data_IF_704971692822
#
_entry.id   IF_704971692822
#
_cell.length_a   1.000
_cell.length_b   1.000
_cell.length_c   1.000
_cell.angle_alpha   90.00
_cell.angle_beta   90.00
_cell.angle_gamma   90.00
#
_symmetry.space_group_name_H-M   'P 1'
#
loop_
_entity.id
_entity.type
_entity.pdbx_description
1 polymer ?
#
# COMPACT_ATOMS: atom_id res chain seq x y z
N UNK A 1 -16.29 -2.47 7.55
CA UNK A 1 -14.34 -2.07 6.80
C UNK A 1 -14.06 -3.53 6.70
N UNK A 2 -13.37 -3.67 5.37
CA UNK A 2 -13.09 -5.19 4.59
C UNK A 2 -11.89 -5.52 6.63
N UNK A 3 -12.29 -6.84 6.73
CA UNK A 3 -11.07 -7.42 7.45
C UNK A 3 -9.96 -7.96 6.71
N UNK A 4 -8.98 -8.14 8.04
CA UNK A 4 -7.63 -8.72 6.89
C UNK A 4 -7.95 -10.35 6.89
N UNK A 5 -8.62 -11.17 7.16
CA UNK A 5 -9.26 -12.38 6.81
C UNK A 5 -9.72 -12.27 5.47
N UNK A 6 -10.67 -11.54 5.38
CA UNK A 6 -12.10 -11.44 3.95
C UNK A 6 -10.40 -10.86 3.18
N UNK A 7 -9.84 -10.12 3.32
CA UNK A 7 -9.11 -9.34 2.36
C UNK A 7 -7.89 -10.89 1.84
N UNK A 8 -7.27 -11.31 2.58
CA UNK A 8 -7.35 -12.53 2.36
C UNK A 8 -7.12 -13.59 1.37
N UNK A 9 -8.74 -13.94 1.73
CA UNK A 9 -9.50 -14.86 0.91
C UNK A 9 -10.29 -14.47 -0.14
N UNK A 10 -10.18 -12.82 -0.18
CA UNK A 10 -10.51 -12.40 -1.56
C UNK A 10 -9.43 -12.60 -2.28
N UNK A 11 -8.18 -11.89 -2.10
CA UNK A 11 -6.92 -11.99 -2.73
C UNK A 11 -7.04 -13.50 -3.27
N UNK A 12 -7.17 -14.50 -2.41
CA UNK A 12 -6.76 -16.02 -2.85
C UNK A 12 -8.21 -16.46 -4.32
N UNK A 13 -8.77 -15.75 -3.74
CA UNK A 13 -10.67 -16.36 -4.44
C UNK A 13 -10.39 -15.71 -6.24
N UNK A 14 -9.54 -14.18 -6.60
CA UNK A 14 -9.67 -13.79 -7.60
C UNK A 14 -8.31 -13.84 -8.23
N UNK A 15 -7.16 -13.70 -7.12
CA UNK A 15 -5.36 -14.49 -8.28
C UNK A 15 -5.42 -15.92 -8.34
N UNK A 16 -6.16 -16.62 -6.96
CA UNK A 16 -5.60 -18.38 -7.41
C UNK A 16 -4.30 -18.68 -6.31
N UNK A 17 -3.62 -17.12 -5.98
CA UNK A 17 -2.17 -17.40 -4.86
C UNK A 17 -2.28 -17.51 -3.70
N UNK A 18 -1.75 -17.75 -2.99
CA UNK A 18 -1.10 -18.51 -1.72
C UNK A 18 -1.01 -17.55 -1.10
N UNK A 19 -1.92 -16.97 -0.33
CA UNK A 19 -1.53 -15.13 0.53
C UNK A 19 -1.96 -15.60 2.25
N UNK A 20 -1.20 -14.57 3.55
CA UNK A 20 -1.37 -14.80 4.54
C UNK A 20 -1.11 -13.51 4.68
N UNK A 21 -2.08 -12.96 5.94
CA UNK A 21 -1.97 -11.84 6.74
C UNK A 21 -0.83 -12.10 7.58
N UNK A 22 0.14 -11.23 7.86
CA UNK A 22 1.21 -11.07 8.56
C UNK A 22 0.92 -9.60 9.23
N UNK A 23 0.57 -9.79 10.49
CA UNK A 23 0.93 -8.72 11.83
C UNK A 23 2.27 -8.23 12.03
N UNK A 24 2.75 -7.00 11.27
CA UNK A 24 4.63 -6.72 11.61
C UNK A 24 4.29 -4.96 12.07
N UNK A 25 5.57 -5.00 12.45
CA UNK A 25 5.58 -3.75 13.00
C UNK A 25 5.95 -2.99 11.57
N UNK A 26 5.87 -1.69 12.06
CA UNK A 26 6.43 -0.73 10.92
C UNK A 26 7.96 -0.88 10.58
N UNK A 27 8.62 -0.93 11.81
CA UNK A 27 10.05 -1.20 11.50
C UNK A 27 10.44 -2.43 11.16
N UNK A 28 10.16 -3.63 10.94
CA UNK A 28 10.09 -4.85 10.59
C UNK A 28 9.69 -4.56 8.83
N UNK A 29 8.58 -3.95 8.93
CA UNK A 29 7.80 -3.55 7.40
C UNK A 29 9.38 -2.64 6.48
N UNK A 30 9.78 -1.90 6.97
CA UNK A 30 10.55 -0.66 6.42
C UNK A 30 12.14 -1.37 6.21
N UNK A 31 12.38 -2.32 7.11
CA UNK A 31 13.69 -3.03 7.05
C UNK A 31 13.98 -3.73 5.55
N UNK A 32 12.32 -3.99 5.03
CA UNK A 32 12.63 -5.39 3.82
C UNK A 32 12.79 -4.12 2.55
N UNK A 33 12.46 -2.45 3.12
CA UNK A 33 12.55 -1.37 1.66
C UNK A 33 14.04 -1.30 1.20
N UNK A 34 14.33 -1.63 0.18
CA UNK A 34 16.24 -1.50 0.36
C UNK A 34 16.18 0.41 0.03
N UNK A 35 15.21 1.38 -0.12
CA UNK A 35 15.46 2.95 -0.70
C UNK A 35 14.55 3.47 0.72
N UNK A 36 13.93 3.34 1.71
CA UNK A 36 13.82 3.81 2.78
C UNK A 36 14.08 5.30 3.32
N UNK A 37 15.49 4.99 3.07
CA UNK A 37 16.36 6.50 3.60
C UNK A 37 16.37 7.18 2.15
N UNK A 38 15.77 7.11 1.50
CA UNK A 38 15.56 7.58 0.04
C UNK A 38 14.71 8.99 0.57
N UNK A 39 15.09 10.53 -0.10
CA UNK A 39 14.36 11.69 -0.03
C UNK A 39 12.61 11.02 -0.67
N UNK A 40 11.76 11.70 0.12
CA UNK A 40 10.50 11.41 -0.75
C UNK A 40 10.18 11.87 -2.14
N UNK A 41 10.85 13.46 -1.92
CA UNK A 41 10.69 14.64 -2.93
C UNK A 41 12.44 14.31 -3.62
N UNK A 42 12.29 13.72 -4.84
CA UNK A 42 13.50 14.49 -5.28
C UNK A 42 14.38 15.56 -5.44
N UNK A 43 13.40 16.57 -5.69
CA UNK A 43 14.07 18.25 -5.90
C UNK A 43 14.32 18.51 -4.74
N UNK A 44 14.23 17.58 -3.22
CA UNK A 44 14.22 18.33 -2.18
C UNK A 44 15.45 17.29 -1.03
N UNK A 45 16.58 16.87 -1.45
CA UNK A 45 17.72 15.82 -1.02
C UNK A 45 17.84 15.94 0.30
N UNK A 46 17.34 17.21 0.76
CA UNK A 46 17.57 17.06 2.35
C UNK A 46 16.42 17.20 3.30
N UNK A 47 15.41 16.43 2.60
CA UNK A 47 13.66 16.27 3.19
C UNK A 47 13.76 15.40 3.57
N UNK A 48 12.33 15.21 4.08
CA UNK A 48 12.29 13.56 4.84
C UNK A 48 12.25 12.59 3.68
N UNK A 49 12.59 11.66 4.48
CA UNK A 49 13.02 10.10 3.82
C UNK A 49 11.55 9.26 3.43
N UNK A 50 11.62 8.38 2.95
CA UNK A 50 10.26 7.52 2.63
C UNK A 50 10.07 7.01 3.81
N UNK A 51 11.28 6.13 4.47
CA UNK A 51 10.55 5.72 6.10
C UNK A 51 10.41 6.18 6.94
N UNK A 52 11.06 7.99 7.05
CA UNK A 52 9.82 9.11 8.08
C UNK A 52 8.71 9.23 7.64
N UNK A 53 8.26 9.52 6.08
CA UNK A 53 6.85 9.73 6.01
C UNK A 53 5.77 8.45 6.15
N UNK A 54 6.69 7.42 5.75
CA UNK A 54 5.33 6.23 5.61
C UNK A 54 5.47 6.07 7.23
N UNK A 55 5.91 6.41 8.04
CA UNK A 55 5.77 5.84 9.22
C UNK A 55 4.38 6.56 10.14
N UNK A 56 4.04 7.93 10.18
CA UNK A 56 3.05 8.60 10.14
C UNK A 56 2.29 8.18 9.52
N UNK A 57 1.68 7.82 8.29
CA UNK A 57 0.91 7.59 7.33
C UNK A 57 0.61 5.55 8.01
N UNK A 58 1.43 5.05 8.11
CA UNK A 58 0.91 3.38 8.67
C UNK A 58 0.45 3.98 10.05
N UNK A 59 1.08 4.51 10.95
CA UNK A 59 0.10 4.31 12.81
C UNK A 59 -1.22 5.21 12.07
N UNK A 60 -1.75 5.83 11.63
CA UNK A 60 -2.64 6.28 11.64
C UNK A 60 -4.03 5.22 10.97
N UNK A 61 -3.30 4.40 10.21
CA UNK A 61 -3.80 3.04 9.72
C UNK A 61 -4.19 2.39 10.40
N UNK A 62 -2.88 1.59 10.90
CA UNK A 62 -2.69 0.52 11.52
C UNK A 62 -3.16 0.53 13.15
N UNK A 63 -3.42 1.57 13.44
CA UNK A 63 -3.93 2.16 15.46
C UNK A 63 -5.24 2.34 14.58
N UNK A 64 -5.92 1.82 13.74
CA UNK A 64 -7.27 2.81 13.45
C UNK A 64 -7.66 3.87 14.02
N UNK A 65 -6.74 4.58 13.37
CA UNK A 65 -6.86 6.30 14.73
C UNK A 65 -8.33 7.07 13.37
N UNK A 66 -8.01 6.28 12.24
CA UNK A 66 -9.18 6.60 11.44
C UNK A 66 -10.30 6.06 11.33
N UNK A 67 -11.70 6.39 11.96
CA UNK A 67 -12.88 6.09 11.71
C UNK A 67 -13.80 6.62 10.59
N UNK A 68 -14.50 5.15 10.35
CA UNK A 68 -15.31 5.20 8.53
C UNK A 68 -16.79 4.89 8.65
N UNK A 69 -17.57 5.84 8.54
CA UNK A 69 -18.96 5.55 8.49
C UNK A 69 -19.30 4.89 7.29
N UNK A 70 -19.69 3.43 7.53
CA UNK A 70 -19.38 2.49 6.48
C UNK A 70 -21.05 2.59 6.11
N UNK A 71 -21.73 2.66 6.73
CA UNK A 71 -23.20 2.86 6.69
C UNK A 71 -23.45 4.25 5.67
N UNK A 72 -23.11 5.01 5.88
CA UNK A 72 -23.46 6.29 5.27
C UNK A 72 -22.77 6.05 4.25
N UNK A 73 -20.92 5.55 3.48
CA UNK A 73 -20.66 5.56 2.37
C UNK A 73 -21.87 4.66 1.37
N UNK A 74 -21.99 3.42 2.02
CA UNK A 74 -23.29 2.67 1.49
C UNK A 74 -24.33 3.58 0.93
N UNK A 75 -24.84 4.35 1.70
CA UNK A 75 -26.12 5.18 1.15
C UNK A 75 -25.30 5.82 0.15
N UNK A 76 -24.44 6.70 0.27
CA UNK A 76 -24.20 7.84 -0.39
C UNK A 76 -23.76 7.36 -1.81
N UNK A 77 -22.90 6.35 -1.84
CA UNK A 77 -22.69 5.41 -3.00
C UNK A 77 -23.04 3.69 -2.67
N UNK A 78 -24.23 3.40 -3.12
CA UNK A 78 -24.53 2.03 -3.54
C UNK A 78 -23.63 1.06 -4.42
N UNK A 79 -23.27 1.86 -5.46
CA UNK A 79 -22.38 1.02 -6.53
C UNK A 79 -20.82 1.21 -5.90
N UNK A 80 -20.18 1.05 -4.90
CA UNK A 80 -19.56 1.20 -4.27
C UNK A 80 -18.45 0.11 -4.68
N UNK A 81 -17.44 0.35 -5.61
CA UNK A 81 -16.29 -0.74 -5.69
C UNK A 81 -15.72 -1.34 -4.68
N UNK A 82 -16.01 -2.63 -4.76
CA UNK A 82 -15.67 -3.47 -3.57
C UNK A 82 -14.02 -3.90 -4.00
N UNK A 83 -13.01 -4.73 -3.32
CA UNK A 83 -11.94 -4.47 -3.30
C UNK A 83 -11.92 -6.08 -4.09
N UNK A 84 -12.78 -7.02 -4.45
CA UNK A 84 -13.37 -7.58 -5.40
C UNK A 84 -13.46 -7.21 -6.37
N UNK A 85 -14.61 -6.31 -7.14
CA UNK A 85 -15.19 -5.47 -8.25
C UNK A 85 -13.54 -5.53 -8.33
N UNK A 86 -13.03 -4.62 -7.74
CA UNK A 86 -11.53 -3.56 -8.40
C UNK A 86 -10.50 -4.75 -8.70
N UNK A 87 -10.60 -5.68 -8.25
CA UNK A 87 -9.32 -6.74 -8.67
C UNK A 87 -9.62 -7.27 -9.92
N UNK A 88 -11.02 -7.58 -10.00
CA UNK A 88 -11.39 -8.35 -11.51
C UNK A 88 -11.79 -7.66 -12.35
N UNK A 89 -12.01 -6.30 -12.41
CA UNK A 89 -12.38 -5.15 -12.81
C UNK A 89 -10.87 -4.32 -14.01
N UNK A 90 -9.87 -4.58 -13.13
CA UNK A 90 -8.03 -3.82 -13.48
C UNK A 90 -7.54 -5.11 -14.00
N UNK A 91 -7.95 -6.86 -13.85
CA UNK A 91 -7.50 -8.00 -14.14
C UNK A 91 -6.26 -8.24 -13.35
N UNK A 92 -6.28 -7.69 -11.93
CA UNK A 92 -5.35 -7.57 -10.83
C UNK A 92 -4.85 -9.43 -10.75
N UNK A 93 -3.40 -9.51 -10.87
CA UNK A 93 -2.71 -10.74 -11.02
C UNK A 93 -2.13 -10.89 -9.68
N UNK A 94 -1.69 -9.82 -9.14
CA UNK A 94 -0.86 -10.24 -7.91
C UNK A 94 0.29 -9.62 -8.06
N UNK A 95 1.13 -9.93 -9.26
CA UNK A 95 2.14 -8.63 -9.97
C UNK A 95 2.70 -7.68 -9.34
N UNK A 96 3.83 -7.58 -9.17
CA UNK A 96 4.15 -6.15 -8.00
C UNK A 96 4.62 -5.31 -9.83
N UNK A 97 3.99 -4.50 -9.29
CA UNK A 97 4.02 -2.91 -10.38
C UNK A 97 4.70 -1.87 -9.89
N UNK A 98 5.33 -1.17 -10.57
CA UNK A 98 6.14 0.38 -9.99
C UNK A 98 4.85 1.38 -9.94
N UNK A 99 4.68 1.78 -8.80
CA UNK A 99 3.22 2.46 -8.56
C UNK A 99 3.44 4.06 -8.39
N UNK A 100 4.84 4.46 -8.16
CA UNK A 100 5.31 5.52 -8.47
C UNK A 100 5.98 5.75 -9.45
N UNK A 101 5.59 6.72 -10.28
CA UNK A 101 6.17 7.65 -11.75
C UNK A 101 7.55 7.57 -11.53
N UNK A 102 7.93 7.83 -10.79
CA UNK A 102 9.52 8.24 -10.46
C UNK A 102 10.50 7.42 -10.41
N UNK A 103 9.96 6.13 -9.66
CA UNK A 103 10.24 4.42 -9.84
C UNK A 103 10.50 3.97 -11.01
N UNK A 104 9.23 4.14 -12.09
CA UNK A 104 9.32 3.63 -13.43
C UNK A 104 10.59 4.91 -13.96
N UNK A 105 11.05 5.57 -13.90
CA UNK A 105 11.49 6.49 -14.04
C UNK A 105 12.98 6.17 -13.99
N UNK A 106 13.57 5.57 -13.64
CA UNK A 106 14.64 4.52 -13.03
C UNK A 106 15.48 5.49 -11.39
N UNK A 107 14.32 6.30 -10.45
CA UNK A 107 15.00 6.25 -9.93
C UNK A 107 15.77 5.91 -8.58
N UNK A 108 14.99 4.83 -8.90
CA UNK A 108 15.74 3.58 -7.52
C UNK A 108 17.06 2.69 -8.35
N UNK A 109 17.51 2.80 -9.26
CA UNK A 109 18.49 2.75 -10.36
C UNK A 109 19.45 3.82 -9.94
N UNK A 110 19.44 5.01 -10.17
CA UNK A 110 19.99 6.31 -10.20
C UNK A 110 20.75 6.45 -9.06
N UNK A 111 20.22 6.22 -7.86
CA UNK A 111 20.49 6.23 -6.59
C UNK A 111 21.59 4.96 -5.87
N UNK A 112 21.74 4.22 -6.74
CA UNK A 112 22.82 2.90 -6.48
C UNK A 112 24.02 3.88 -7.25
N UNK A 113 24.74 4.95 -8.25
CA UNK A 113 25.30 4.78 -8.85
C UNK A 113 26.08 6.54 -7.98
N UNK A 114 25.96 6.52 -6.36
CA UNK A 114 26.92 7.71 -5.91
C UNK A 114 27.71 7.04 -4.68
#
# INVERSE_FOLDING_TARGET
>A
MLGWDELVETFKRVTKLPAVYKDVTFDEYIDGVGWKDAPIAQDVPKGKTYGESGRAWWRIYHDDLIERDMKWIEKVNPERVTVENWMRQTGYDGTRKLLLKDMEDGWLTSSKKS
#
